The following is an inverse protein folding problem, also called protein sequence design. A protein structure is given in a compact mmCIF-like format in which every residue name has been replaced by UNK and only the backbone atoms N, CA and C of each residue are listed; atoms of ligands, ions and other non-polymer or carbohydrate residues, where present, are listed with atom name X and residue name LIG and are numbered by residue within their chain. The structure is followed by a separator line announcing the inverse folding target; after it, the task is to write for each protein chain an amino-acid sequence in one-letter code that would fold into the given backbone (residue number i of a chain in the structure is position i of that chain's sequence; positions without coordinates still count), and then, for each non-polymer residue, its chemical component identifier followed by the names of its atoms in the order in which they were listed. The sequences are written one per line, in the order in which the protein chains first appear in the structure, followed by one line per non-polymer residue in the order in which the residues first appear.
data_IF_454146591248
#
_entry.id   IF_454146591248
#
_cell.length_a   1.000
_cell.length_b   1.000
_cell.length_c   1.000
_cell.angle_alpha   90.00
_cell.angle_beta   90.00
_cell.angle_gamma   90.00
#
_symmetry.space_group_name_H-M   'P 1'
#
loop_
_entity.id
_entity.type
_entity.pdbx_description
1 polymer ?
#
# COMPACT_ATOMS: atom_id res chain seq x y z
N UNK A 1 18.48 -17.35 22.44
CA UNK A 1 17.84 -17.59 21.18
C UNK A 1 17.85 -19.06 20.84
N UNK A 2 16.79 -18.59 19.55
CA UNK A 2 16.68 -20.63 19.87
C UNK A 2 17.56 -20.82 18.45
N UNK A 3 18.62 -21.71 17.89
CA UNK A 3 19.28 -21.77 16.80
C UNK A 3 19.15 -21.88 15.28
N UNK A 4 18.97 -20.77 14.92
CA UNK A 4 18.22 -20.79 13.38
C UNK A 4 19.12 -22.20 12.67
N UNK A 5 18.63 -22.46 11.54
CA UNK A 5 18.95 -23.75 10.86
C UNK A 5 19.68 -23.10 9.62
N UNK A 6 20.61 -23.21 9.23
CA UNK A 6 21.31 -22.95 7.78
C UNK A 6 20.51 -22.73 7.12
N UNK A 7 20.49 -21.07 6.58
CA UNK A 7 20.31 -20.12 5.97
C UNK A 7 19.94 -20.54 4.46
N UNK A 8 20.92 -21.20 4.12
CA UNK A 8 20.61 -21.74 2.86
C UNK A 8 19.55 -22.53 2.55
N UNK A 9 19.46 -24.06 3.14
CA UNK A 9 18.65 -24.90 3.75
C UNK A 9 17.16 -24.21 3.65
N UNK A 10 17.15 -22.53 4.06
CA UNK A 10 15.69 -22.00 4.63
C UNK A 10 15.39 -21.26 2.80
N UNK A 11 16.77 -20.75 2.59
CA UNK A 11 16.62 -20.22 0.64
C UNK A 11 16.16 -20.87 -0.17
N UNK A 12 16.63 -22.49 0.00
CA UNK A 12 16.42 -23.60 -0.55
C UNK A 12 14.66 -23.82 -0.51
N UNK A 13 14.28 -24.09 0.66
CA UNK A 13 12.93 -24.31 0.85
C UNK A 13 11.95 -23.52 0.45
N UNK A 14 12.39 -22.00 0.84
CA UNK A 14 11.52 -20.51 -0.04
C UNK A 14 11.33 -20.84 -1.50
N UNK A 15 12.34 -20.84 -2.23
CA UNK A 15 12.42 -20.81 -3.67
C UNK A 15 11.39 -22.22 -4.34
N UNK A 16 11.96 -23.31 -3.41
CA UNK A 16 11.43 -24.55 -4.37
C UNK A 16 9.55 -24.72 -3.29
N UNK A 17 9.34 -23.82 -2.37
CA UNK A 17 7.69 -23.56 -1.78
C UNK A 17 7.10 -22.42 -2.94
N UNK A 18 7.64 -21.20 -3.55
CA UNK A 18 7.01 -20.49 -4.53
C UNK A 18 7.02 -21.12 -6.09
N UNK A 19 8.26 -22.06 -6.49
CA UNK A 19 7.98 -22.65 -7.52
C UNK A 19 7.63 -23.81 -7.97
N UNK A 20 6.82 -24.47 -6.69
CA UNK A 20 5.92 -25.62 -6.40
C UNK A 20 7.16 -26.82 -7.55
N UNK A 21 8.61 -26.93 -7.48
CA UNK A 21 8.58 -27.80 -8.13
C UNK A 21 10.77 -27.36 -7.76
N UNK A 22 11.05 -28.63 -6.95
CA UNK A 22 12.58 -29.09 -6.73
C UNK A 22 13.21 -28.17 -8.19
N UNK A 23 13.03 -28.91 -9.52
CA UNK A 23 13.46 -28.85 -10.66
C UNK A 23 14.06 -27.17 -10.80
N UNK A 24 12.60 -26.56 -10.76
CA UNK A 24 12.62 -24.98 -11.42
C UNK A 24 12.91 -24.07 -10.01
N UNK A 25 13.36 -24.59 -8.79
CA UNK A 25 14.15 -24.08 -7.71
C UNK A 25 15.71 -24.30 -8.06
N UNK A 26 16.21 -25.23 -8.75
CA UNK A 26 17.56 -25.94 -8.87
C UNK A 26 18.05 -24.90 -9.88
N UNK A 27 16.83 -24.49 -11.26
CA UNK A 27 17.49 -23.90 -12.10
C UNK A 27 17.37 -22.34 -11.41
N UNK A 28 16.79 -21.85 -11.14
CA UNK A 28 16.79 -20.31 -10.13
C UNK A 28 18.04 -19.96 -9.60
N UNK A 29 18.39 -21.16 -8.50
CA UNK A 29 19.30 -21.06 -7.63
C UNK A 29 20.74 -21.83 -8.61
N UNK A 30 20.88 -21.92 -9.76
CA UNK A 30 22.02 -22.49 -10.17
C UNK A 30 22.71 -23.47 -9.59
N UNK A 31 21.97 -24.70 -9.25
CA UNK A 31 21.92 -25.61 -8.21
C UNK A 31 21.63 -26.79 -8.76
N UNK A 32 22.02 -28.60 -8.64
CA UNK A 32 21.36 -29.64 -8.93
C UNK A 32 19.63 -29.75 -8.08
N UNK A 33 18.67 -30.60 -8.92
CA UNK A 33 17.85 -30.78 -8.13
C UNK A 33 17.71 -31.30 -7.15
N UNK A 34 19.41 -32.61 -6.64
CA UNK A 34 19.11 -33.39 -5.93
C UNK A 34 19.83 -32.29 -4.37
N UNK A 35 20.88 -31.20 -5.13
CA UNK A 35 21.21 -30.72 -3.96
C UNK A 35 19.83 -29.82 -3.21
N UNK A 36 19.07 -29.42 -4.08
CA UNK A 36 17.86 -29.07 -3.19
C UNK A 36 17.16 -29.85 -2.56
N UNK A 37 16.71 -31.00 -2.79
CA UNK A 37 16.25 -32.20 -2.56
C UNK A 37 17.21 -32.88 -0.84
N UNK A 38 18.09 -32.59 -1.30
CA UNK A 38 18.67 -33.11 0.04
C UNK A 38 18.89 -31.61 1.17
N UNK A 39 18.90 -30.67 0.98
CA UNK A 39 18.85 -29.48 1.92
C UNK A 39 17.48 -29.47 2.23
N UNK A 40 16.60 -29.41 1.38
CA UNK A 40 15.12 -29.70 2.12
C UNK A 40 15.23 -30.68 3.41
N UNK A 41 15.17 -31.78 3.04
CA UNK A 41 15.51 -33.11 3.65
C UNK A 41 16.56 -32.81 4.81
N UNK A 42 17.32 -32.52 4.78
CA UNK A 42 17.75 -32.00 6.31
C UNK A 42 17.37 -30.89 6.94
N UNK A 43 16.60 -30.12 6.28
CA UNK A 43 15.55 -29.10 7.25
C UNK A 43 14.48 -29.69 7.60
N UNK A 44 14.09 -30.53 6.73
CA UNK A 44 12.80 -31.21 7.70
C UNK A 44 13.11 -32.08 8.90
N UNK A 45 14.36 -32.56 8.56
CA UNK A 45 15.51 -33.54 10.01
C UNK A 45 15.45 -32.41 11.32
N UNK A 46 15.88 -31.33 10.70
CA UNK A 46 16.29 -30.20 12.09
C UNK A 46 15.17 -29.89 12.79
N UNK A 47 14.04 -29.62 11.93
CA UNK A 47 13.01 -29.07 12.17
C UNK A 47 11.91 -29.96 13.07
N UNK A 48 12.37 -31.59 12.53
CA UNK A 48 11.56 -32.50 13.18
C UNK A 48 10.17 -32.52 12.52
N UNK A 49 9.86 -32.05 11.28
CA UNK A 49 8.81 -31.54 10.57
C UNK A 49 8.84 -32.07 9.12
N UNK A 50 8.21 -32.38 8.07
CA UNK A 50 7.86 -32.61 6.77
C UNK A 50 7.45 -30.96 6.56
N UNK A 51 8.32 -30.27 5.36
CA UNK A 51 7.50 -29.20 4.83
C UNK A 51 6.92 -29.44 3.20
N UNK A 52 7.06 -30.59 2.71
CA UNK A 52 6.63 -30.90 1.60
C UNK A 52 6.02 -32.22 1.72
N UNK A 53 4.53 -32.31 0.78
CA UNK A 53 4.24 -33.38 0.88
C UNK A 53 4.42 -34.08 -1.04
N UNK A 54 5.31 -34.86 -1.10
CA UNK A 54 6.20 -35.42 -2.39
C UNK A 54 4.58 -36.04 -3.28
N UNK A 55 4.54 -35.59 -4.70
CA UNK A 55 3.87 -36.74 -5.43
C UNK A 55 5.02 -36.70 -6.82
N UNK A 56 4.30 -37.42 -7.32
CA UNK A 56 5.17 -38.57 -9.00
C UNK A 56 5.61 -37.15 -9.39
N UNK A 57 5.14 -36.02 -9.45
CA UNK A 57 5.29 -35.18 -10.42
C UNK A 57 5.64 -33.67 -9.87
N UNK A 58 5.77 -33.72 -8.87
CA UNK A 58 5.32 -31.95 -7.84
C UNK A 58 5.55 -31.61 -6.53
N UNK A 59 5.88 -31.05 -5.83
CA UNK A 59 5.29 -30.76 -4.51
C UNK A 59 4.57 -29.89 -4.03
N UNK A 60 3.75 -30.00 -2.76
CA UNK A 60 2.85 -29.44 -2.65
C UNK A 60 3.86 -28.89 -1.15
N UNK A 61 3.36 -28.39 -0.33
CA UNK A 61 3.67 -27.82 1.18
C UNK A 61 2.95 -28.15 2.24
N UNK A 62 2.93 -28.41 3.35
CA UNK A 62 2.25 -29.02 4.56
C UNK A 62 1.59 -27.74 5.49
N UNK A 63 0.71 -28.40 5.47
CA UNK A 63 0.23 -26.92 6.78
C UNK A 63 0.67 -26.56 7.58
N UNK A 64 2.11 -26.68 8.16
CA UNK A 64 2.56 -26.09 8.80
C UNK A 64 4.17 -25.63 8.12
N UNK A 65 4.13 -26.14 6.52
CA UNK A 65 5.59 -25.18 6.10
C UNK A 65 4.89 -23.72 5.67
N UNK A 66 3.01 -24.31 4.77
CA UNK A 66 2.44 -22.73 4.36
C UNK A 66 2.22 -21.58 5.46
N UNK A 67 1.88 -22.29 6.76
CA UNK A 67 1.78 -20.74 7.48
C UNK A 67 3.14 -20.33 7.90
N UNK A 68 4.06 -20.95 7.49
CA UNK A 68 5.41 -20.59 8.07
C UNK A 68 5.81 -19.10 6.70
N UNK A 69 5.68 -19.66 5.66
CA UNK A 69 6.05 -19.37 4.42
C UNK A 69 6.59 -17.59 4.30
N UNK A 70 4.85 -17.14 4.84
CA UNK A 70 5.40 -15.69 4.62
C UNK A 70 5.70 -14.84 5.32
N UNK A 71 6.02 -15.43 6.46
CA UNK A 71 7.18 -15.17 7.79
C UNK A 71 8.63 -15.19 6.90
N UNK A 72 8.84 -16.50 6.16
CA UNK A 72 9.97 -16.39 6.31
C UNK A 72 10.54 -15.67 4.77
N UNK A 73 9.75 -15.10 3.44
CA UNK A 73 9.90 -14.70 2.77
C UNK A 73 9.94 -13.13 3.26
N UNK A 74 9.48 -12.67 4.26
CA UNK A 74 10.06 -11.49 4.41
C UNK A 74 10.98 -11.33 5.30
N UNK A 75 11.48 -12.38 6.17
CA UNK A 75 12.94 -12.22 6.35
C UNK A 75 13.90 -12.69 5.74
N UNK A 76 13.91 -13.29 4.22
CA UNK A 76 14.76 -12.90 3.74
C UNK A 76 14.75 -11.50 2.66
N UNK A 77 13.70 -10.70 2.32
CA UNK A 77 13.53 -9.27 2.04
C UNK A 77 14.19 -8.69 2.87
N UNK A 78 13.98 -8.85 4.28
CA UNK A 78 15.22 -7.73 5.39
C UNK A 78 16.61 -8.13 5.26
N UNK A 79 16.91 -9.64 4.90
CA UNK A 79 18.31 -10.18 4.65
C UNK A 79 18.68 -9.11 3.45
N UNK A 80 18.49 -9.36 2.28
CA UNK A 80 18.52 -8.66 1.36
C UNK A 80 18.93 -6.85 0.93
N UNK A 81 17.70 -6.62 1.92
CA UNK A 81 17.69 -5.19 2.59
C UNK A 81 19.40 -4.79 2.95
N UNK A 82 19.46 -6.01 4.54
CA UNK A 82 21.08 -5.68 4.35
C UNK A 82 22.01 -5.29 3.96
N UNK A 83 21.62 -6.75 3.25
CA UNK A 83 22.92 -6.60 2.48
C UNK A 83 23.23 -5.41 0.92
N UNK A 84 22.12 -4.90 0.60
CA UNK A 84 22.13 -3.92 -0.06
C UNK A 84 22.95 -2.98 0.24
N UNK A 85 22.11 -2.33 1.95
CA UNK A 85 22.79 -1.16 2.51
C UNK A 85 24.42 -1.45 2.74
N UNK A 86 24.92 -2.67 2.74
CA UNK A 86 26.63 -2.84 2.91
C UNK A 86 26.64 -2.55 1.53
N UNK A 87 26.49 -3.13 0.28
CA UNK A 87 26.83 -2.80 -0.84
C UNK A 87 27.06 -1.48 -1.26
N UNK A 88 26.53 -0.47 -1.36
CA UNK A 88 25.79 0.84 -1.25
C UNK A 88 26.68 2.09 -0.18
N UNK A 89 27.08 0.92 0.92
CA UNK A 89 28.30 2.17 1.84
C UNK A 89 29.36 2.16 1.42
N UNK A 90 29.28 4.17 1.32
CA UNK A 90 30.55 5.01 0.75
C UNK A 90 29.38 5.18 -0.76
N UNK A 91 28.58 4.92 -1.34
CA UNK A 91 27.90 5.75 -2.40
C UNK A 91 26.85 6.42 -1.78
N UNK A 92 27.04 7.91 -1.66
CA UNK A 92 25.64 8.69 -1.59
C UNK A 92 24.82 8.56 -2.42
N UNK A 93 24.05 7.56 -2.68
CA UNK A 93 23.24 7.66 -3.85
C UNK A 93 21.97 8.24 -2.84
N UNK A 94 21.32 9.20 -3.47
CA UNK A 94 20.38 9.89 -3.19
C UNK A 94 19.20 9.39 -3.26
N UNK A 95 18.93 8.06 -2.46
CA UNK A 95 18.22 7.03 -2.35
C UNK A 95 16.67 7.50 -1.88
N UNK A 96 15.55 7.67 -2.09
CA UNK A 96 14.77 7.74 -0.69
C UNK A 96 13.56 6.74 -1.55
N UNK A 97 13.25 6.09 -0.24
CA UNK A 97 12.08 4.96 -0.06
C UNK A 97 10.98 5.88 0.47
N UNK A 98 9.72 5.96 -0.50
CA UNK A 98 8.51 6.01 -0.36
C UNK A 98 7.52 4.76 0.03
N UNK A 99 6.94 4.95 0.87
CA UNK A 99 5.77 3.91 0.99
C UNK A 99 4.06 5.06 1.36
N UNK A 100 3.56 4.71 0.38
CA UNK A 100 1.76 5.46 0.36
C UNK A 100 0.60 4.68 0.15
N UNK A 101 -0.37 4.91 0.46
CA UNK A 101 -1.74 4.66 -0.28
C UNK A 101 -1.78 4.48 -1.38
N UNK A 102 -2.29 3.17 -1.70
CA UNK A 102 -2.23 2.92 -3.70
C UNK A 102 -2.93 3.88 -4.42
N UNK A 103 -3.68 4.40 -4.07
CA UNK A 103 -4.77 6.01 -5.04
C UNK A 103 -3.35 6.77 -4.88
N UNK A 104 -3.60 7.68 -3.44
CA UNK A 104 -2.44 8.19 -3.24
C UNK A 104 -1.27 8.35 -4.06
N UNK A 105 -0.73 7.34 -3.96
CA UNK A 105 0.71 6.68 -4.35
C UNK A 105 0.90 7.00 -6.13
N UNK A 106 -0.44 6.28 -6.96
CA UNK A 106 -1.07 6.74 -8.78
C UNK A 106 -1.28 8.03 -8.75
N UNK A 107 -2.20 8.76 -8.05
CA UNK A 107 -3.26 9.57 -8.62
C UNK A 107 -2.58 10.93 -8.26
N UNK A 108 -1.72 11.29 -7.02
CA UNK A 108 -1.15 12.24 -6.41
C UNK A 108 0.58 12.25 -6.80
N UNK A 109 0.97 11.24 -6.41
CA UNK A 109 2.88 11.53 -6.03
C UNK A 109 2.56 11.42 -7.62
N UNK A 110 2.73 10.40 -8.25
CA UNK A 110 3.29 10.17 -9.37
C UNK A 110 3.23 11.17 -10.60
N UNK A 111 2.00 11.74 -10.93
CA UNK A 111 1.55 12.85 -11.64
C UNK A 111 2.64 14.06 -11.63
N UNK A 112 3.23 13.99 -10.27
CA UNK A 112 3.85 14.94 -9.68
C UNK A 112 5.62 14.93 -9.74
N UNK A 113 6.10 13.71 -9.47
CA UNK A 113 7.29 13.42 -8.99
C UNK A 113 8.43 14.37 -10.34
N UNK A 114 8.17 14.26 -11.03
CA UNK A 114 8.63 15.27 -12.48
C UNK A 114 9.17 16.38 -11.70
N UNK A 115 8.33 17.32 -10.86
CA UNK A 115 8.70 18.56 -10.08
C UNK A 115 9.40 17.97 -9.15
N UNK A 116 9.46 16.98 -8.20
CA UNK A 116 10.41 16.55 -7.84
C UNK A 116 12.49 16.38 -8.01
N UNK A 117 12.21 15.33 -9.48
CA UNK A 117 13.33 15.34 -9.84
C UNK A 117 13.99 16.68 -11.14
N UNK A 118 12.88 17.50 -10.82
CA UNK A 118 14.04 19.31 -11.39
C UNK A 118 14.39 19.70 -10.44
N UNK A 119 14.00 19.39 -9.21
CA UNK A 119 14.83 20.02 -7.75
C UNK A 119 16.15 18.94 -7.24
N UNK A 120 15.82 17.68 -7.93
CA UNK A 120 17.07 16.60 -7.36
C UNK A 120 17.30 15.76 -8.14
N UNK A 121 18.08 16.18 -9.22
CA UNK A 121 18.06 15.59 -10.58
C UNK A 121 18.97 14.06 -10.15
N UNK A 122 19.81 13.39 -9.89
CA UNK A 122 20.34 12.48 -8.98
C UNK A 122 19.54 11.50 -8.44
N UNK A 123 18.43 12.17 -7.94
CA UNK A 123 17.62 11.65 -7.07
C UNK A 123 16.94 10.24 -7.38
N UNK A 124 17.55 9.04 -6.53
CA UNK A 124 16.36 7.81 -6.99
C UNK A 124 15.34 7.60 -6.08
N UNK A 125 14.06 8.07 -6.43
CA UNK A 125 12.72 7.39 -5.82
C UNK A 125 12.32 6.05 -6.30
N UNK A 126 12.00 5.56 -4.54
CA UNK A 126 11.35 3.84 -4.57
C UNK A 126 9.71 3.75 -4.17
N UNK A 127 9.69 4.08 -4.77
CA UNK A 127 7.94 4.49 -4.45
C UNK A 127 6.69 2.98 -4.30
N UNK A 128 6.82 2.97 -3.23
CA UNK A 128 5.95 1.32 -2.77
C UNK A 128 4.31 1.59 -2.62
N UNK A 129 3.45 1.00 -3.29
CA UNK A 129 1.87 1.29 -2.77
C UNK A 129 1.86 0.27 -1.88
N UNK A 130 1.38 0.20 -0.66
CA UNK A 130 0.74 -0.33 0.43
C UNK A 130 -0.68 -0.15 1.13
N UNK A 131 -1.23 -0.91 1.18
CA UNK A 131 -2.66 -0.81 2.14
C UNK A 131 -2.03 -1.00 3.87
N UNK A 132 -1.22 -1.04 4.32
CA UNK A 132 -0.90 -0.61 5.75
C UNK A 132 -0.10 0.64 6.00
N UNK A 133 -0.34 1.34 4.70
CA UNK A 133 0.24 2.93 5.35
C UNK A 133 -1.89 3.41 5.46
N UNK A 134 -2.45 2.77 5.65
CA UNK A 134 -4.20 2.34 6.29
C UNK A 134 -4.31 3.09 7.35
N UNK A 135 -4.34 3.54 8.30
CA UNK A 135 -4.76 3.10 9.61
C UNK A 135 -5.83 2.61 9.98
N UNK A 136 -5.89 1.42 11.31
CA UNK A 136 -7.18 1.04 11.66
C UNK A 136 -7.50 1.73 13.05
N UNK A 137 -7.30 2.15 13.27
CA UNK A 137 -7.56 3.12 14.81
C UNK A 137 -7.62 4.33 14.93
N UNK A 138 -7.58 5.09 16.31
CA UNK A 138 -7.24 6.51 16.70
C UNK A 138 -5.95 6.57 17.20
N UNK A 139 -5.02 5.20 17.53
CA UNK A 139 -4.27 5.28 17.92
C UNK A 139 -3.11 4.05 16.71
N UNK A 140 -2.12 4.56 16.62
CA UNK A 140 -1.33 4.26 15.54
C UNK A 140 -0.08 3.19 16.14
N UNK A 141 0.79 2.09 16.56
CA UNK A 141 1.44 1.63 16.90
C UNK A 141 2.86 2.04 15.73
N UNK A 142 2.67 2.42 14.51
CA UNK A 142 3.66 2.64 14.03
C UNK A 142 4.59 3.53 14.33
N UNK A 143 6.09 3.09 14.67
CA UNK A 143 7.02 4.07 15.65
C UNK A 143 7.99 3.86 14.27
N UNK A 144 9.24 4.68 14.79
CA UNK A 144 10.39 4.78 13.90
C UNK A 144 10.99 3.38 13.85
N UNK A 145 11.03 2.97 15.08
CA UNK A 145 11.84 1.11 14.39
C UNK A 145 11.30 0.60 13.49
N UNK A 146 9.68 0.70 13.45
CA UNK A 146 8.65 0.05 11.94
C UNK A 146 9.29 0.64 10.35
N UNK A 147 9.60 1.53 10.48
CA UNK A 147 9.45 2.63 9.48
C UNK A 147 11.27 1.84 8.45
N UNK A 148 12.35 2.11 9.84
CA UNK A 148 13.52 1.77 9.56
C UNK A 148 13.38 0.32 9.49
N UNK A 149 12.80 -0.85 10.02
CA UNK A 149 12.85 -2.22 9.98
C UNK A 149 12.47 -2.33 8.48
N UNK A 150 10.98 -1.86 8.17
CA UNK A 150 10.81 -1.57 6.63
C UNK A 150 11.34 -0.79 6.00
N UNK A 151 12.53 -0.31 5.84
CA UNK A 151 13.70 0.30 4.97
C UNK A 151 12.47 1.72 3.93
N UNK A 152 11.95 2.28 5.29
CA UNK A 152 10.88 3.61 4.49
C UNK A 152 11.38 4.43 5.26
N UNK A 153 11.71 5.28 4.22
CA UNK A 153 12.15 7.03 4.67
C UNK A 153 11.02 7.78 5.32
N UNK A 154 10.27 7.95 4.10
CA UNK A 154 8.81 8.59 4.22
C UNK A 154 7.60 7.61 3.97
N UNK A 155 6.69 7.83 5.10
CA UNK A 155 5.28 7.09 4.48
C UNK A 155 4.65 8.05 4.77
N UNK A 156 3.32 7.87 3.24
CA UNK A 156 2.04 8.78 3.46
C UNK A 156 1.31 7.70 3.73
N UNK A 157 0.37 8.50 4.74
CA UNK A 157 -0.29 7.35 5.59
C UNK A 157 -2.16 8.18 5.71
N UNK A 158 -2.76 7.40 5.05
CA UNK A 158 -4.58 8.10 5.60
C UNK A 158 -4.57 7.51 6.99
N UNK A 159 -5.12 8.56 7.99
CA UNK A 159 -5.04 7.84 9.56
C UNK A 159 -5.53 9.47 10.42
N UNK A 160 -5.16 9.42 11.73
CA UNK A 160 -5.52 10.27 12.46
C UNK A 160 -4.47 11.42 13.04
N UNK A 161 -3.48 10.82 12.24
CA UNK A 161 -2.38 11.45 12.45
C UNK A 161 -1.90 11.40 13.90
N UNK A 162 -1.97 10.35 14.98
CA UNK A 162 -1.14 9.88 16.05
C UNK A 162 -0.36 9.11 16.01
N UNK A 163 1.16 9.20 15.58
CA UNK A 163 2.36 9.04 15.66
C UNK A 163 3.14 9.40 16.36
N UNK A 164 2.83 8.48 18.02
CA UNK A 164 4.14 9.31 19.18
C UNK A 164 5.74 9.26 18.89
N UNK A 165 6.11 8.10 18.12
CA UNK A 165 7.49 8.67 17.72
C UNK A 165 8.16 8.99 16.12
N UNK A 166 7.03 9.68 15.81
CA UNK A 166 7.24 10.32 14.26
C UNK A 166 6.66 11.71 14.47
N UNK A 167 6.87 12.46 13.37
CA UNK A 167 6.83 13.34 13.08
C UNK A 167 5.54 13.54 12.06
N UNK A 168 4.79 13.59 12.31
CA UNK A 168 3.60 13.90 11.52
C UNK A 168 3.47 14.83 10.63
N UNK A 169 2.73 15.15 9.42
CA UNK A 169 2.68 16.69 8.97
C UNK A 169 1.02 16.60 8.15
N UNK A 170 0.43 16.76 8.49
CA UNK A 170 -0.99 17.10 7.76
C UNK A 170 -0.84 17.59 6.27
N UNK A 171 -1.41 16.45 5.08
CA UNK A 171 -0.78 16.89 4.03
C UNK A 171 -2.61 17.03 3.42
N UNK A 172 -3.63 16.32 3.43
CA UNK A 172 -4.68 16.56 2.54
C UNK A 172 -5.84 16.44 3.84
N UNK A 173 -6.96 16.80 3.67
CA UNK A 173 -8.34 16.37 4.27
C UNK A 173 -8.97 15.31 3.36
N UNK A 174 -9.32 14.59 3.90
CA UNK A 174 -10.52 13.37 3.43
C UNK A 174 -11.77 13.68 3.13
N UNK A 175 -12.18 14.44 2.48
CA UNK A 175 -13.73 14.69 1.91
C UNK A 175 -13.92 14.24 1.13
N UNK A 176 -15.08 13.36 0.96
CA UNK A 176 -15.61 12.34 -0.08
C UNK A 176 -16.56 12.62 -0.73
N UNK A 177 -17.25 12.95 -2.20
CA UNK A 177 -18.35 13.30 -2.57
C UNK A 177 -18.72 12.37 -2.97
N UNK A 178 -19.72 12.16 -3.71
CA UNK A 178 -20.39 11.18 -4.85
C UNK A 178 -19.64 11.58 -6.43
N UNK A 179 -18.86 10.28 -6.51
CA UNK A 179 -18.37 10.28 -8.14
C UNK A 179 -18.94 9.37 -8.94
N UNK A 180 -19.34 9.72 -10.41
CA UNK A 180 -19.67 8.43 -11.62
C UNK A 180 -19.43 8.98 -12.68
N UNK A 181 -19.35 8.11 -13.47
CA UNK A 181 -19.32 8.17 -15.27
C UNK A 181 -20.34 9.38 -15.53
N UNK A 182 -20.34 10.54 -16.44
CA UNK A 182 -21.23 11.37 -16.71
C UNK A 182 -22.39 10.58 -16.85
N UNK A 183 -22.63 9.30 -18.34
CA UNK A 183 -23.50 8.76 -18.64
C UNK A 183 -24.39 8.69 -17.80
N UNK A 184 -24.21 7.81 -16.80
CA UNK A 184 -24.73 7.53 -15.11
C UNK A 184 -25.79 8.74 -14.41
N UNK A 185 -25.13 9.70 -14.67
CA UNK A 185 -25.86 11.09 -14.29
C UNK A 185 -26.71 11.89 -14.70
N UNK A 186 -27.31 11.50 -16.07
CA UNK A 186 -27.55 12.23 -17.23
C UNK A 186 -29.50 11.65 -16.99
N UNK A 187 -29.13 10.21 -16.49
CA UNK A 187 -30.53 9.42 -16.59
C UNK A 187 -30.82 8.97 -15.15
N UNK A 188 -30.97 10.04 -14.24
CA UNK A 188 -31.07 9.49 -12.17
C UNK A 188 -32.10 10.18 -12.14
N UNK A 189 -33.04 8.94 -10.97
CA UNK A 189 -34.04 9.70 -10.29
C UNK A 189 -33.54 9.96 -9.35
N UNK A 190 -32.30 9.55 -8.58
CA UNK A 190 -31.71 9.44 -7.69
C UNK A 190 -30.15 8.70 -7.41
N UNK A 191 -29.49 9.40 -6.20
CA UNK A 191 -28.18 8.31 -6.07
C UNK A 191 -28.13 7.12 -5.74
N UNK A 192 -29.17 6.98 -4.67
CA UNK A 192 -30.05 5.60 -4.49
C UNK A 192 -30.43 4.62 -5.49
N UNK A 193 -30.50 4.49 -6.46
CA UNK A 193 -31.17 3.67 -7.52
C UNK A 193 -29.40 3.42 -8.01
N UNK A 194 -28.48 4.09 -8.20
CA UNK A 194 -27.31 3.64 -8.66
C UNK A 194 -26.48 2.47 -7.74
N UNK A 195 -25.91 1.83 -8.22
CA UNK A 195 -24.88 0.35 -8.03
C UNK A 195 -23.73 1.74 -6.81
N UNK A 196 -23.84 1.32 -5.62
CA UNK A 196 -22.84 1.93 -4.75
C UNK A 196 -21.54 1.26 -4.93
N UNK A 197 -20.29 1.81 -5.57
CA UNK A 197 -18.75 1.39 -5.29
C UNK A 197 -18.63 1.52 -4.14
N UNK A 198 -18.00 0.31 -3.02
CA UNK A 198 -17.28 0.41 -2.04
C UNK A 198 -16.10 0.52 -1.65
N UNK A 199 -14.96 1.45 -1.60
CA UNK A 199 -13.62 1.01 -1.48
C UNK A 199 -13.63 0.29 -0.38
N UNK A 200 -13.01 -0.60 0.22
CA UNK A 200 -12.41 -1.72 1.32
C UNK A 200 -11.32 -1.09 2.32
N UNK A 201 -10.49 -0.04 1.59
CA UNK A 201 -9.77 1.24 2.62
C UNK A 201 -10.04 1.57 3.54
N UNK A 202 -11.76 2.45 3.28
CA UNK A 202 -12.26 3.34 4.00
C UNK A 202 -13.22 2.47 4.76
N UNK A 203 -13.01 1.15 4.73
CA UNK A 203 -14.09 0.62 5.80
C UNK A 203 -12.87 0.16 6.36
N UNK A 204 -11.77 0.14 6.41
CA UNK A 204 -10.71 -0.77 7.25
C UNK A 204 -10.39 0.30 8.62
N UNK A 205 -10.68 1.58 8.21
CA UNK A 205 -11.14 2.84 9.27
C UNK A 205 -12.16 1.89 10.85
N UNK A 206 -11.98 2.09 11.95
CA UNK A 206 -12.31 1.89 13.07
C UNK A 206 -13.74 2.64 13.07
N UNK A 207 -14.13 4.23 11.99
CA UNK A 207 -15.07 4.44 11.94
C UNK A 207 -15.65 4.07 10.59
N UNK A 208 -16.46 3.36 10.00
CA UNK A 208 -16.51 3.09 8.49
C UNK A 208 -17.18 4.40 7.94
N UNK A 209 -16.18 4.98 7.29
CA UNK A 209 -16.45 5.75 6.40
C UNK A 209 -17.23 5.46 5.25
N UNK A 210 -18.72 5.40 4.54
CA UNK A 210 -19.09 4.60 3.53
C UNK A 210 -20.27 5.96 3.26
N UNK A 211 -21.02 5.01 2.23
CA UNK A 211 -22.24 5.16 1.67
C UNK A 211 -23.26 5.31 2.72
N UNK A 212 -23.84 4.49 3.70
CA UNK A 212 -24.19 4.87 4.76
C UNK A 212 -23.88 6.01 5.85
N UNK A 213 -22.86 6.38 5.66
CA UNK A 213 -22.70 7.40 6.75
C UNK A 213 -22.69 8.71 5.86
N UNK A 214 -22.52 8.91 4.87
CA UNK A 214 -22.96 9.91 3.71
C UNK A 214 -24.00 10.14 3.70
N UNK A 215 -25.05 9.31 3.41
CA UNK A 215 -26.84 9.62 3.85
C UNK A 215 -27.05 9.73 4.40
N UNK A 216 -26.79 9.20 5.75
CA UNK A 216 -26.92 9.67 6.73
C UNK A 216 -26.80 11.40 7.21
N UNK A 217 -25.87 11.31 6.77
CA UNK A 217 -24.89 12.62 6.92
C UNK A 217 -25.90 13.77 6.10
N UNK A 218 -26.36 12.90 5.09
CA UNK A 218 -27.31 14.40 4.20
C UNK A 218 -29.14 14.05 4.79
N UNK A 219 -29.69 12.94 5.45
CA UNK A 219 -30.68 12.91 6.11
C UNK A 219 -31.62 12.18 5.68
N UNK A 220 -30.92 11.43 4.80
CA UNK A 220 -31.81 10.69 4.58
C UNK A 220 -31.56 8.84 5.57
N UNK A 221 -32.58 8.11 5.43
CA UNK A 221 -32.56 6.92 5.96
C UNK A 221 -32.60 5.64 5.21
N UNK A 222 -31.82 5.25 4.07
CA UNK A 222 -31.24 4.42 2.68
C UNK A 222 -31.57 2.91 3.82
N UNK A 223 -32.36 1.82 3.47
CA UNK A 223 -32.92 0.60 4.01
C UNK A 223 -31.47 0.11 3.01
N UNK A 224 -31.76 -1.02 2.20
CA UNK A 224 -30.94 -1.86 1.64
C UNK A 224 -30.33 -0.69 0.39
N UNK A 225 -29.00 -0.64 0.69
CA UNK A 225 -28.33 -0.46 -1.01
C UNK A 225 -27.36 -1.40 -1.45
N UNK A 226 -27.58 -1.60 -2.51
CA UNK A 226 -27.21 -2.06 -3.70
C UNK A 226 -25.41 -1.73 -3.90
N UNK A 227 -24.26 -2.56 -2.91
CA UNK A 227 -22.86 -1.91 -2.86
C UNK A 227 -22.32 -3.40 -3.55
N UNK A 228 -20.79 -2.63 -4.62
CA UNK A 228 -20.17 -3.40 -4.93
C UNK A 228 -18.37 -2.98 -4.05
N UNK A 229 -18.19 -3.82 -3.82
CA UNK A 229 -17.10 -3.87 -2.90
C UNK A 229 -15.56 -4.65 -3.75
N UNK A 230 -14.93 -3.43 -3.64
CA UNK A 230 -12.90 -3.57 -4.08
C UNK A 230 -12.53 -3.22 -3.14
N UNK A 231 -11.11 -3.75 -3.20
CA UNK A 231 -9.84 -3.91 -2.38
C UNK A 231 -9.19 -3.00 -2.07
N UNK A 232 -9.48 -1.96 -2.76
CA UNK A 232 -8.69 -0.64 -2.93
C UNK A 232 -9.23 0.41 -3.66
N UNK A 233 -9.27 1.52 -3.50
CA UNK A 233 -9.87 2.92 -4.23
C UNK A 233 -9.37 3.07 -5.45
N UNK A 234 -8.21 2.67 -5.73
CA UNK A 234 -8.16 2.78 -7.41
C UNK A 234 -8.97 1.28 -8.15
N UNK A 235 -9.52 0.60 -7.33
CA UNK A 235 -10.11 -0.39 -8.35
C UNK A 235 -11.76 0.17 -8.50
N UNK A 236 -12.21 0.40 -7.76
CA UNK A 236 -13.29 1.66 -7.31
C UNK A 236 -13.37 2.78 -8.12
N UNK A 237 -12.44 3.29 -8.48
CA UNK A 237 -11.91 4.50 -9.26
C UNK A 237 -12.29 3.94 -10.75
N UNK A 238 -11.54 2.87 -10.93
CA UNK A 238 -11.84 2.19 -12.72
C UNK A 238 -13.48 1.78 -12.89
N UNK A 239 -13.99 1.10 -11.82
CA UNK A 239 -15.38 0.75 -11.63
C UNK A 239 -16.35 1.82 -12.12
N UNK A 240 -15.72 3.28 -10.98
CA UNK A 240 -16.51 3.99 -11.83
C UNK A 240 -16.50 4.42 -13.13
N UNK A 241 -16.09 4.78 -13.60
CA UNK A 241 -14.37 5.14 -14.98
C UNK A 241 -15.58 4.56 -15.83
N UNK A 242 -15.83 3.32 -15.51
CA UNK A 242 -16.33 2.47 -16.55
C UNK A 242 -17.85 2.25 -16.51
N UNK A 243 -18.44 2.91 -15.39
CA UNK A 243 -20.19 3.20 -15.65
C UNK A 243 -20.44 2.24 -14.94
N UNK A 244 -19.93 1.84 -13.58
CA UNK A 244 -20.56 0.64 -12.81
C UNK A 244 -21.08 0.83 -12.00
N UNK A 245 -20.96 2.28 -11.79
CA UNK A 245 -21.53 2.63 -10.58
C UNK A 245 -21.02 4.06 -9.81
N UNK A 246 -22.09 4.34 -8.93
CA UNK A 246 -21.14 5.84 -7.79
C UNK A 246 -20.15 5.23 -6.91
N UNK A 247 -18.73 6.19 -6.75
CA UNK A 247 -17.73 5.66 -5.81
C UNK A 247 -17.90 6.66 -4.64
N UNK A 248 -17.60 7.06 -3.31
CA UNK A 248 -17.30 8.38 -2.60
C UNK A 248 -15.67 8.85 -2.82
N UNK A 249 -15.26 9.91 -3.37
CA UNK A 249 -14.00 9.70 -3.37
C UNK A 249 -13.70 11.26 -3.29
N UNK A 250 -12.25 11.83 -3.28
CA UNK A 250 -12.00 12.97 -2.82
C UNK A 250 -11.52 13.82 -4.28
N UNK A 251 -12.05 14.80 -4.14
CA UNK A 251 -11.84 15.47 -5.56
C UNK A 251 -10.30 15.67 -5.97
N UNK A 252 -9.35 16.15 -4.86
CA UNK A 252 -8.07 15.91 -5.28
C UNK A 252 -7.67 15.24 -5.69
N UNK A 253 -7.83 13.73 -5.19
CA UNK A 253 -7.22 12.81 -5.91
C UNK A 253 -7.74 12.24 -7.14
N UNK A 254 -9.19 12.39 -7.72
CA UNK A 254 -9.81 12.46 -8.69
C UNK A 254 -9.74 13.17 -9.65
N UNK A 255 -8.97 14.33 -9.60
CA UNK A 255 -8.78 15.51 -10.28
C UNK A 255 -8.46 15.80 -11.80
N UNK A 256 -7.86 14.54 -11.83
CA UNK A 256 -7.22 13.89 -13.37
C UNK A 256 -8.52 13.65 -14.02
N UNK A 257 -9.61 12.97 -13.64
CA UNK A 257 -10.61 12.48 -14.42
C UNK A 257 -11.71 12.98 -14.01
N UNK A 258 -11.80 13.65 -12.99
CA UNK A 258 -12.94 15.22 -13.09
C UNK A 258 -12.61 16.03 -14.39
N UNK A 259 -11.50 16.47 -14.53
CA UNK A 259 -11.11 17.44 -15.65
C UNK A 259 -11.17 17.11 -16.11
N UNK A 260 -10.80 15.29 -16.99
CA UNK A 260 -11.19 14.95 -18.39
C UNK A 260 -12.48 14.40 -18.70
N UNK A 261 -13.59 14.74 -17.77
CA UNK A 261 -14.44 14.95 -17.94
C UNK A 261 -15.07 13.50 -17.77
N UNK A 262 -14.66 12.83 -17.20
CA UNK A 262 -14.57 11.26 -17.10
C UNK A 262 -15.64 10.56 -15.64
N UNK A 263 -15.44 11.77 -15.09
CA UNK A 263 -16.02 12.01 -13.84
C UNK A 263 -16.93 12.99 -13.45
N UNK A 264 -18.22 12.85 -12.81
CA UNK A 264 -18.99 14.66 -12.45
C UNK A 264 -19.00 13.77 -10.57
N UNK A 265 -19.10 15.29 -9.90
CA UNK A 265 -20.16 15.15 -8.59
C UNK A 265 -21.67 15.52 -9.13
N UNK A 266 -21.74 14.16 -8.21
CA UNK A 266 -23.24 13.93 -8.23
C UNK A 266 -23.82 14.95 -7.08
N UNK A 267 -23.13 14.82 -6.03
CA UNK A 267 -23.59 15.84 -5.01
C UNK A 267 -22.41 16.85 -4.16
N UNK A 268 -22.60 18.20 -3.90
CA UNK A 268 -21.52 18.87 -3.49
C UNK A 268 -21.08 19.06 -1.73
N UNK A 269 -22.27 18.22 -1.19
CA UNK A 269 -21.86 18.02 0.30
C UNK A 269 -21.14 16.99 0.63
N UNK A 270 -19.58 17.13 0.73
CA UNK A 270 -19.10 16.21 1.43
C UNK A 270 -19.60 14.89 2.47
N UNK A 271 -18.76 13.92 2.78
CA UNK A 271 -18.91 13.25 4.09
C UNK A 271 -17.15 14.10 4.46
N UNK A 272 -17.69 14.57 5.53
CA UNK A 272 -16.33 14.56 6.50
C UNK A 272 -15.76 13.66 7.61
N UNK A 273 -14.44 13.54 6.83
CA UNK A 273 -13.98 12.61 7.83
C UNK A 273 -13.15 13.19 8.37
N UNK A 274 -12.89 12.18 9.64
CA UNK A 274 -12.21 12.86 10.55
C UNK A 274 -10.33 12.41 10.24
N UNK A 275 -10.14 12.08 9.61
CA UNK A 275 -8.90 10.75 8.95
C UNK A 275 -8.27 11.96 8.00
N UNK A 276 -7.05 12.24 7.87
CA UNK A 276 -6.78 12.78 6.51
C UNK A 276 -5.41 12.23 6.54
N UNK A 277 -4.79 12.52 5.17
CA UNK A 277 -3.24 12.46 4.65
C UNK A 277 -2.37 12.63 5.55
N UNK A 278 -1.41 11.93 5.98
CA UNK A 278 -0.20 12.28 6.72
C UNK A 278 0.87 11.99 5.94
N UNK A 279 1.73 13.22 5.65
CA UNK A 279 3.02 12.39 5.63
C UNK A 279 4.30 12.07 6.68
N UNK A 280 5.43 11.16 7.21
CA UNK A 280 5.66 10.97 8.03
C UNK A 280 6.50 10.11 7.74
N UNK A 281 8.09 10.61 9.09
CA UNK A 281 9.31 10.31 8.66
C UNK A 281 9.49 9.83 9.82
N UNK A 282 11.02 9.89 10.56
CA UNK A 282 12.08 9.79 11.41
C UNK A 282 11.80 10.80 12.25
N UNK A 283 12.01 12.54 11.89
CA UNK A 283 11.77 13.32 12.54
C UNK A 283 13.62 13.91 12.54
N UNK A 284 13.52 15.51 12.48
CA UNK A 284 14.76 16.25 12.39
C UNK A 284 15.99 15.10 13.29
N UNK A 285 16.88 14.91 12.91
CA UNK A 285 18.10 14.29 13.20
C UNK A 285 18.26 12.88 13.00
N UNK A 286 17.42 12.09 13.01
CA UNK A 286 17.35 10.91 11.92
C UNK A 286 16.53 10.66 10.69
N UNK A 287 16.52 11.14 10.32
CA UNK A 287 15.96 11.77 9.19
C UNK A 287 16.98 12.22 7.54
N UNK A 288 17.34 10.98 6.52
CA UNK A 288 18.30 11.27 5.86
C UNK A 288 17.63 12.49 4.92
N UNK A 289 19.17 13.20 4.27
CA UNK A 289 18.77 14.89 3.96
C UNK A 289 18.04 14.40 2.44
N UNK A 290 17.66 13.39 1.72
CA UNK A 290 16.97 13.47 0.48
C UNK A 290 15.70 12.84 1.09
N UNK A 291 15.21 12.10 2.22
CA UNK A 291 14.18 11.75 2.82
C UNK A 291 13.05 13.35 3.38
N UNK A 292 14.26 13.74 4.15
CA UNK A 292 13.84 15.49 4.13
C UNK A 292 13.62 16.50 2.96
N UNK A 293 14.14 16.12 1.83
CA UNK A 293 13.94 17.34 0.98
C UNK A 293 12.55 16.61 0.48
N UNK A 294 12.37 15.17 -0.05
CA UNK A 294 10.96 14.83 -0.08
C UNK A 294 10.07 14.90 0.38
N UNK A 295 9.88 15.31 1.84
CA UNK A 295 8.97 15.27 2.58
C UNK A 295 8.68 16.84 2.17
N UNK A 296 9.48 17.57 2.05
CA UNK A 296 9.18 18.92 2.40
C UNK A 296 8.69 19.55 1.00
N UNK A 297 9.34 18.83 0.10
CA UNK A 297 8.37 18.83 -1.46
C UNK A 297 7.19 18.21 -1.53
N UNK A 298 6.57 17.42 -0.58
CA UNK A 298 5.25 17.01 -0.77
C UNK A 298 4.39 17.76 -0.33
N UNK A 299 4.86 18.47 1.22
CA UNK A 299 4.69 19.58 2.14
C UNK A 299 3.88 20.79 1.06
N UNK A 300 4.61 21.21 0.08
CA UNK A 300 5.00 22.53 -0.50
C UNK A 300 3.84 22.06 -1.86
N UNK A 301 4.54 21.01 -2.47
CA UNK A 301 3.44 20.39 -3.74
C UNK A 301 1.38 20.54 -3.10
N UNK A 302 1.18 20.02 -1.84
CA UNK A 302 0.29 20.60 -1.44
C UNK A 302 -0.29 22.01 -1.41
N UNK A 303 0.45 23.29 -0.75
CA UNK A 303 0.04 24.26 -0.70
C UNK A 303 -0.35 24.61 -2.13
N UNK A 304 0.60 24.12 -3.05
CA UNK A 304 0.30 25.33 -4.26
C UNK A 304 -0.78 24.25 -5.16
N UNK A 305 -1.05 22.90 -4.91
CA UNK A 305 -2.86 22.50 -5.34
C UNK A 305 -3.62 22.97 -4.52
N UNK A 306 -3.53 23.53 -3.40
CA UNK A 306 -4.60 24.24 -2.78
C UNK A 306 -5.02 25.79 -3.32
N UNK A 307 -3.87 26.37 -3.84
CA UNK A 307 -4.18 28.25 -5.09
C UNK A 307 -4.68 27.24 -6.18
N UNK A 308 -4.22 26.63 -6.60
CA UNK A 308 -4.71 26.64 -7.69
C UNK A 308 -5.82 25.87 -8.28
N UNK A 309 -6.33 25.50 -7.48
CA UNK A 309 -8.10 25.38 -7.17
C UNK A 309 -8.65 26.22 -7.04
N UNK A 310 -8.18 27.40 -6.35
CA UNK A 310 -9.24 28.88 -5.87
C UNK A 310 -9.19 29.56 -7.11
#
# INVERSE_FOLDING_TARGET
MSRLPPLIALSYFEVAARTKSFAAAAKELNVTPAAISHQVKALEEYLGVDLFVRHHRRVSLTPAARGALSELQEGFQTLGRAVDKIRSYGEERLVVTVCAEPLFATKWIVPRLHRFYARCPDAEVRLQASLHTVDRGRESALGVSDLKRAGIDVSVRLGYGNYPDLEPRRLMNLDLVPLCAPELASGMDGIETLRLLCDSTLTRLNEPYGWKEWFKQQGYDIGRLRELRFGNGLLALEAAVAGQGALLGSRDLHQAELSAGKLVVLAERPLNCDQAYYVVSAGEGLERPIARQFRDWLLEEVGMSVEESR
#
